data_IF_222713483235
#
_entry.id   IF_222713483235
#
_cell.length_a   1.000
_cell.length_b   1.000
_cell.length_c   1.000
_cell.angle_alpha   90.00
_cell.angle_beta   90.00
_cell.angle_gamma   90.00
#
_symmetry.space_group_name_H-M   'P 1'
#
loop_
_entity.id
_entity.type
_entity.pdbx_description
1 polymer ?
#
# COMPACT_ATOMS: atom_id res chain seq x y z
N UNK A 1 -0.97 -20.33 -3.66
CA UNK A 1 -0.80 -19.15 -3.10
C UNK A 1 0.18 -18.38 -3.17
N UNK A 2 0.15 -17.48 -3.11
CA UNK A 2 1.26 -16.36 -2.89
C UNK A 2 1.34 -15.59 -1.84
N UNK A 3 2.70 -15.32 -1.95
CA UNK A 3 3.68 -14.12 -0.98
C UNK A 3 3.58 -12.91 -1.55
N UNK A 4 2.78 -12.09 -0.67
CA UNK A 4 2.63 -10.55 -1.14
C UNK A 4 2.73 -9.68 -0.29
N UNK A 5 3.69 -8.56 -0.77
CA UNK A 5 3.98 -7.40 -0.06
C UNK A 5 2.98 -6.36 0.02
N UNK A 6 2.01 -6.11 1.06
CA UNK A 6 0.96 -5.10 1.63
C UNK A 6 1.39 -3.88 1.71
N UNK A 7 1.34 -2.86 1.85
CA UNK A 7 1.31 -1.86 2.52
C UNK A 7 -0.02 -1.19 2.82
N UNK A 8 -0.23 -0.98 4.34
CA UNK A 8 -1.40 -0.21 5.19
C UNK A 8 -1.20 1.30 5.53
N UNK A 9 -1.57 2.09 5.31
CA UNK A 9 -0.96 3.52 5.85
C UNK A 9 -1.83 3.65 7.09
N UNK A 10 -1.25 4.29 8.06
CA UNK A 10 -0.93 5.03 9.36
C UNK A 10 -2.57 5.11 9.18
N UNK A 11 -2.47 6.26 8.46
CA UNK A 11 -4.10 7.39 8.24
C UNK A 11 -5.69 6.35 8.20
N UNK A 12 -5.44 4.99 7.63
CA UNK A 12 -6.12 4.49 6.79
C UNK A 12 -6.60 3.55 8.29
N UNK A 13 -5.13 2.87 8.56
CA UNK A 13 -5.55 1.80 10.29
C UNK A 13 -6.00 2.61 11.14
N UNK A 14 -6.04 3.71 11.34
CA UNK A 14 -6.29 4.89 12.61
C UNK A 14 -8.04 5.34 12.32
N UNK A 15 -8.34 5.60 11.03
CA UNK A 15 -9.73 6.01 10.60
C UNK A 15 -10.41 4.56 10.48
N UNK A 16 -9.69 3.53 9.58
CA UNK A 16 -10.99 2.50 9.20
C UNK A 16 -10.98 1.57 9.69
N UNK A 17 -9.19 1.14 9.53
CA UNK A 17 -8.62 -0.55 9.90
C UNK A 17 -8.97 -1.11 10.99
N UNK A 18 -8.47 -2.09 11.02
CA UNK A 18 -8.93 -3.25 12.05
C UNK A 18 -7.62 -3.63 13.00
N UNK A 19 -6.68 -3.46 14.17
CA UNK A 19 -5.59 -4.34 13.81
C UNK A 19 -5.72 -5.49 14.08
N UNK A 20 -4.20 -6.08 13.45
CA UNK A 20 -4.28 -7.41 13.29
C UNK A 20 -2.99 -7.60 13.80
N UNK A 21 -2.61 -9.29 13.97
CA UNK A 21 -1.03 -9.97 14.59
C UNK A 21 -1.00 -10.96 13.46
N UNK A 22 0.19 -11.28 13.36
CA UNK A 22 0.75 -12.78 12.58
C UNK A 22 0.08 -13.73 12.83
N UNK A 23 -0.50 -14.44 11.73
CA UNK A 23 -1.44 -14.95 11.68
C UNK A 23 -2.72 -15.10 11.84
N UNK A 24 -2.96 -13.90 12.00
CA UNK A 24 -4.27 -13.77 11.40
C UNK A 24 -4.96 -13.88 10.17
N UNK A 25 -6.37 -13.93 9.43
CA UNK A 25 -6.38 -14.22 8.66
C UNK A 25 -7.13 -12.75 8.26
N UNK A 26 -7.35 -11.84 7.06
CA UNK A 26 -7.39 -10.73 6.99
C UNK A 26 -7.62 -10.55 5.61
N UNK A 27 -8.64 -9.21 5.02
CA UNK A 27 -9.40 -9.12 3.97
C UNK A 27 -9.53 -7.56 3.65
N UNK A 28 -8.55 -7.39 2.53
CA UNK A 28 -7.92 -6.38 2.20
C UNK A 28 -8.67 -5.55 0.68
N UNK A 29 -9.30 -4.87 0.25
CA UNK A 29 -9.24 -4.34 -1.20
C UNK A 29 -7.98 -3.53 -1.19
N UNK A 30 -7.24 -4.25 -2.09
CA UNK A 30 -5.94 -3.66 -2.43
C UNK A 30 -6.16 -2.78 -3.80
N UNK A 31 -4.90 -1.93 -4.04
CA UNK A 31 -4.99 -0.96 -4.82
C UNK A 31 -3.28 -1.50 -5.36
N UNK A 32 -3.32 -1.37 -6.98
CA UNK A 32 -1.72 -1.14 -7.16
C UNK A 32 -1.55 0.11 -7.34
N UNK A 33 -0.76 0.58 -6.57
CA UNK A 33 -0.02 2.25 -6.96
C UNK A 33 1.67 1.75 -7.23
N UNK A 34 1.58 3.15 -8.12
CA UNK A 34 3.34 3.57 -8.51
C UNK A 34 3.98 3.86 -7.50
N UNK A 35 5.06 3.26 -7.51
CA UNK A 35 5.96 3.16 -5.80
C UNK A 35 6.04 4.87 -5.52
N UNK A 36 6.29 5.65 -6.60
CA UNK A 36 6.76 6.99 -6.46
C UNK A 36 5.88 7.73 -6.04
N UNK A 37 4.56 7.55 -5.69
CA UNK A 37 3.36 7.90 -5.48
C UNK A 37 3.15 7.57 -3.51
N UNK A 38 4.20 6.59 -3.23
CA UNK A 38 3.54 6.22 -1.76
C UNK A 38 5.72 6.24 -1.18
N UNK A 39 5.28 7.36 -0.43
CA UNK A 39 6.02 7.77 0.40
C UNK A 39 7.31 8.32 -0.40
N UNK A 40 7.27 8.83 -1.21
CA UNK A 40 8.70 9.47 -2.28
C UNK A 40 9.13 8.55 -2.95
N UNK A 41 8.95 7.47 -3.10
CA UNK A 41 9.49 6.10 -4.18
C UNK A 41 10.53 5.61 -3.49
N UNK A 42 11.87 4.61 -3.51
CA UNK A 42 12.49 3.81 -3.47
C UNK A 42 12.11 2.30 -2.83
N UNK A 43 10.60 1.93 -3.32
CA UNK A 43 10.14 0.78 -2.53
C UNK A 43 11.03 -0.40 -3.46
N UNK A 44 12.40 -0.64 -3.94
CA UNK A 44 12.97 -1.54 -5.14
C UNK A 44 12.92 -2.98 -4.61
N UNK A 45 12.92 -3.47 -3.53
CA UNK A 45 12.45 -4.60 -3.22
C UNK A 45 10.87 -5.09 -2.48
N UNK A 46 9.91 -3.99 -2.61
CA UNK A 46 8.72 -4.53 -2.08
C UNK A 46 7.71 -3.85 -3.06
N UNK A 47 8.05 -4.06 -4.49
CA UNK A 47 7.07 -3.44 -5.52
C UNK A 47 6.93 -5.35 -5.77
N UNK A 48 5.08 -5.15 -6.33
CA UNK A 48 4.58 -6.27 -6.62
C UNK A 48 4.69 -6.18 -8.36
N UNK A 49 4.56 -7.47 -8.92
CA UNK A 49 4.57 -7.60 -10.49
C UNK A 49 3.37 -8.45 -10.37
N UNK A 50 2.18 -7.83 -11.57
CA UNK A 50 0.79 -8.14 -11.81
C UNK A 50 0.88 -8.64 -12.99
N UNK A 51 0.77 -9.25 -13.74
CA UNK A 51 0.54 -10.00 -15.10
C UNK A 51 -0.80 -10.47 -15.42
N UNK A 52 -1.67 -10.05 -15.89
CA UNK A 52 -3.11 -10.90 -16.18
C UNK A 52 -3.80 -9.59 -17.36
N UNK A 53 -4.77 -10.66 -17.88
CA UNK A 53 -6.09 -9.45 -18.17
C UNK A 53 -6.62 -8.37 -17.24
N UNK A 54 -7.13 -7.49 -18.08
CA UNK A 54 -7.99 -6.18 -17.15
C UNK A 54 -9.49 -6.88 -17.44
N UNK A 55 -9.56 -6.68 -15.95
CA UNK A 55 -11.35 -6.94 -15.44
C UNK A 55 -11.90 -6.00 -15.85
N UNK A 56 -13.57 -5.77 -15.85
CA UNK A 56 -14.04 -4.75 -15.81
C UNK A 56 -14.89 -4.83 -14.36
N UNK A 57 -15.10 -3.79 -13.29
CA UNK A 57 -16.07 -3.90 -12.36
C UNK A 57 -16.87 -2.22 -12.40
N UNK A 58 -18.67 -3.05 -12.85
CA UNK A 58 -19.01 -1.72 -12.90
C UNK A 58 -19.76 -1.44 -11.52
N UNK A 59 -19.36 -0.81 -10.53
CA UNK A 59 -20.38 -0.09 -9.70
C UNK A 59 -20.40 1.78 -9.26
N UNK A 60 -20.92 2.20 -9.92
CA UNK A 60 -21.23 3.54 -10.19
C UNK A 60 -20.00 4.48 -11.45
N UNK A 61 -19.49 3.54 -11.70
CA UNK A 61 -17.97 3.90 -12.41
C UNK A 61 -17.27 2.68 -13.55
N UNK A 62 -16.10 2.84 -13.90
CA UNK A 62 -15.36 1.63 -14.61
C UNK A 62 -14.39 1.23 -13.31
N UNK A 63 -14.28 0.59 -12.60
CA UNK A 63 -12.75 -0.13 -11.93
C UNK A 63 -12.50 -0.98 -12.65
N UNK A 64 -10.76 -0.69 -12.65
CA UNK A 64 -9.57 -1.59 -13.83
C UNK A 64 -9.02 -2.35 -12.77
N UNK A 65 -9.58 -3.71 -12.43
CA UNK A 65 -8.65 -5.04 -11.47
C UNK A 65 -7.94 -5.69 -12.37
N UNK A 66 -6.89 -6.32 -11.87
CA UNK A 66 -5.55 -7.11 -12.04
C UNK A 66 -5.73 -8.50 -11.04
N UNK A 67 -5.78 -9.58 -11.48
CA UNK A 67 -5.89 -10.61 -10.76
C UNK A 67 -5.06 -11.83 -11.42
N UNK A 68 -4.18 -11.86 -9.77
CA UNK A 68 -2.97 -13.10 -10.14
C UNK A 68 -3.65 -14.95 -10.14
N UNK A 69 -3.06 -15.40 -10.63
CA UNK A 69 -3.25 -16.55 -10.40
C UNK A 69 -3.63 -17.16 -9.18
N UNK A 70 -2.56 -16.83 -8.39
CA UNK A 70 -2.61 -17.05 -6.73
C UNK A 70 -3.84 -16.19 -5.89
N UNK A 71 -5.03 -15.44 -6.83
CA UNK A 71 -6.37 -15.42 -6.07
C UNK A 71 -5.97 -13.99 -5.68
N UNK A 72 -5.29 -13.26 -5.76
CA UNK A 72 -4.44 -11.71 -5.40
C UNK A 72 -5.49 -10.85 -6.35
N UNK A 73 -6.16 -10.10 -6.11
CA UNK A 73 -7.36 -9.16 -6.54
C UNK A 73 -6.87 -7.54 -6.53
N UNK A 74 -6.24 -6.89 -6.70
CA UNK A 74 -5.70 -5.87 -7.27
C UNK A 74 -6.54 -4.36 -8.15
N UNK A 75 -7.18 -3.48 -7.51
CA UNK A 75 -7.32 -2.15 -8.60
C UNK A 75 -5.82 -1.64 -9.10
N UNK A 76 -6.54 -0.59 -10.27
CA UNK A 76 -5.52 -0.17 -10.88
C UNK A 76 -5.39 1.28 -10.24
N UNK A 77 -6.41 1.62 -9.72
CA UNK A 77 -6.94 3.65 -9.56
C UNK A 77 -7.77 3.06 -8.64
N UNK A 78 -7.91 4.66 -7.65
CA UNK A 78 -9.02 4.69 -6.74
C UNK A 78 -10.13 5.02 -7.01
N UNK A 79 -10.10 5.97 -8.07
CA UNK A 79 -10.99 6.68 -8.72
C UNK A 79 -11.55 6.13 -10.48
N UNK A 80 -13.14 6.04 -10.40
CA UNK A 80 -13.46 5.64 -11.73
C UNK A 80 -12.95 6.18 -13.08
N UNK A 81 -11.94 5.48 -13.77
CA UNK A 81 -11.37 6.40 -15.08
C UNK A 81 -12.10 6.48 -15.84
N UNK A 82 -11.81 7.40 -17.06
CA UNK A 82 -12.30 8.04 -18.22
C UNK A 82 -11.63 6.71 -19.35
N UNK A 83 -12.59 6.34 -20.30
CA UNK A 83 -12.04 5.53 -20.91
C UNK A 83 -10.18 5.25 -21.50
N UNK A 84 -9.62 6.20 -21.25
CA UNK A 84 -8.23 6.46 -21.28
C UNK A 84 -7.26 5.12 -20.41
N UNK A 85 -6.76 4.59 -21.38
CA UNK A 85 -6.02 3.56 -20.11
C UNK A 85 -6.11 1.80 -20.90
N UNK A 86 -5.73 1.13 -20.42
CA UNK A 86 -5.68 -0.31 -20.93
C UNK A 86 -7.20 -0.82 -20.93
N UNK A 87 -7.51 -1.43 -22.29
CA UNK A 87 -8.92 -1.89 -22.31
C UNK A 87 -9.36 -2.99 -21.36
N UNK A 88 -10.75 -3.29 -21.63
CA UNK A 88 -11.07 -4.96 -20.68
C UNK A 88 -10.10 -5.92 -21.22
N UNK A 89 -10.07 -7.19 -21.26
CA UNK A 89 -9.47 -7.92 -21.86
C UNK A 89 -7.95 -7.75 -22.33
N UNK A 90 -7.73 -7.14 -21.94
CA UNK A 90 -5.79 -6.40 -22.22
C UNK A 90 -5.11 -7.27 -21.38
N UNK A 91 -4.86 -7.94 -21.69
CA UNK A 91 -3.32 -8.29 -20.95
C UNK A 91 -2.21 -7.58 -20.90
N UNK A 92 -2.09 -6.94 -19.47
CA UNK A 92 -1.06 -6.08 -19.17
C UNK A 92 -0.04 -6.01 -18.31
N UNK A 93 1.11 -5.98 -18.07
CA UNK A 93 1.83 -5.84 -17.18
C UNK A 93 2.16 -4.92 -16.27
N UNK A 94 1.70 -5.22 -15.05
CA UNK A 94 1.91 -3.61 -14.11
C UNK A 94 2.90 -4.13 -13.03
N UNK A 95 3.49 -2.84 -12.52
CA UNK A 95 4.49 -3.00 -11.20
C UNK A 95 4.21 -1.75 -10.66
N UNK A 96 3.89 -1.71 -9.10
CA UNK A 96 4.01 -0.94 -8.17
C UNK A 96 3.92 -1.28 -6.78
N UNK A 97 3.45 -0.55 -5.83
CA UNK A 97 2.82 -1.26 -4.44
C UNK A 97 1.90 -1.35 -4.20
N UNK A 98 1.76 -2.61 -3.33
CA UNK A 98 0.15 -2.83 -3.10
C UNK A 98 -0.28 -2.38 -1.84
N UNK A 99 -1.20 -1.37 -1.93
CA UNK A 99 -1.88 -0.59 -0.65
C UNK A 99 -3.15 -1.34 -0.29
N UNK A 100 -3.65 -0.96 0.70
CA UNK A 100 -4.90 -1.04 1.15
C UNK A 100 -5.50 0.14 1.08
N UNK A 101 -6.90 -0.28 0.49
CA UNK A 101 -7.74 1.22 0.54
C UNK A 101 -9.54 1.10 1.09
N UNK A 102 -9.44 1.86 2.01
CA UNK A 102 -10.61 1.35 2.96
C UNK A 102 -11.65 2.86 2.78
N UNK A 103 -11.70 3.48 2.10
CA UNK A 103 -11.95 5.05 2.00
C UNK A 103 -12.98 4.99 0.57
N UNK A 104 -12.54 4.61 -0.63
CA UNK A 104 -12.86 4.60 -2.23
C UNK A 104 -13.11 3.48 -2.72
N UNK A 105 -12.84 1.95 -1.71
CA UNK A 105 -12.86 0.62 -2.10
C UNK A 105 -14.09 0.68 -2.68
N UNK A 106 -14.78 0.36 -3.90
CA UNK A 106 -15.81 -0.82 -4.25
C UNK A 106 -15.59 -2.19 -4.90
N UNK A 107 -14.54 -2.57 -4.90
CA UNK A 107 -13.87 -4.01 -5.72
C UNK A 107 -13.81 -4.50 -4.72
N UNK A 108 -13.77 -6.04 -5.49
CA UNK A 108 -13.52 -7.41 -4.13
C UNK A 108 -12.18 -6.94 -3.63
N UNK A 109 -12.19 -7.45 -2.31
CA UNK A 109 -10.95 -7.59 -0.98
C UNK A 109 -10.60 -9.17 -1.80
N UNK A 110 -9.21 -9.11 -1.23
CA UNK A 110 -7.92 -10.09 -1.03
C UNK A 110 -7.98 -10.48 0.03
N UNK A 111 -8.05 -11.57 0.70
CA UNK A 111 -7.97 -12.67 1.80
C UNK A 111 -6.60 -13.07 1.54
N UNK A 112 -6.28 -13.08 2.71
CA UNK A 112 -4.67 -14.09 2.90
C UNK A 112 -4.39 -14.10 4.71
N UNK A 113 -3.51 -15.22 4.64
CA UNK A 113 -3.21 -15.07 6.04
C UNK A 113 -1.55 -13.90 6.70
N UNK A 114 -1.80 -13.36 7.81
CA UNK A 114 -0.82 -12.84 7.82
C UNK A 114 0.81 -13.56 8.09
N UNK A 115 1.94 -13.04 7.50
CA UNK A 115 3.03 -14.00 8.19
C UNK A 115 3.88 -12.97 8.51
N UNK A 116 4.16 -11.82 8.25
CA UNK A 116 4.84 -10.93 8.89
C UNK A 116 4.02 -9.59 8.94
N UNK A 117 4.91 -8.98 10.10
CA UNK A 117 4.11 -7.27 9.98
C UNK A 117 5.49 -6.47 10.71
N UNK A 118 6.01 -5.40 9.43
CA UNK A 118 6.69 -4.68 9.89
C UNK A 118 6.28 -3.08 10.05
N UNK A 119 6.35 -2.34 10.96
CA UNK A 119 6.18 -0.87 11.08
C UNK A 119 7.23 -0.07 10.22
N UNK A 120 6.57 0.65 9.74
CA UNK A 120 7.45 1.76 8.39
C UNK A 120 7.57 2.53 9.32
N UNK A 121 8.88 3.20 9.73
CA UNK A 121 9.04 4.50 9.53
C UNK A 121 9.59 5.39 8.65
N UNK A 122 9.37 6.24 8.34
CA UNK A 122 9.49 7.58 7.08
C UNK A 122 9.76 8.99 7.64
N UNK A 123 11.41 8.80 7.43
CA UNK A 123 11.06 10.47 7.46
C UNK A 123 10.76 11.94 6.24
N UNK A 124 10.86 12.84 6.69
CA UNK A 124 10.02 14.03 6.08
C UNK A 124 11.14 14.94 6.60
N UNK A 125 11.31 16.07 5.18
CA UNK A 125 12.00 17.18 5.31
C UNK A 125 10.93 18.29 4.84
N UNK A 126 11.09 19.54 5.25
CA UNK A 126 10.08 20.75 4.62
C UNK A 126 10.37 20.92 3.43
N UNK A 127 9.50 21.05 2.51
CA UNK A 127 10.01 21.62 0.97
C UNK A 127 10.54 23.07 1.28
N UNK A 128 10.28 23.44 2.12
CA UNK A 128 11.45 25.11 2.01
C UNK A 128 11.43 25.61 3.38
N UNK A 129 12.43 26.15 4.33
CA UNK A 129 12.47 26.72 5.37
C UNK A 129 11.17 26.78 5.91
N UNK A 130 11.02 27.06 6.96
CA UNK A 130 9.41 27.52 7.20
C UNK A 130 8.54 26.80 6.65
N UNK A 131 7.87 26.09 6.12
CA UNK A 131 6.78 25.37 5.33
C UNK A 131 6.49 24.87 5.88
N UNK A 132 4.87 24.61 5.68
CA UNK A 132 4.29 23.85 6.35
C UNK A 132 4.14 22.33 5.42
N UNK A 133 4.24 22.45 4.39
CA UNK A 133 4.34 21.24 3.20
C UNK A 133 5.79 20.61 3.25
N UNK A 134 5.45 18.80 3.42
CA UNK A 134 6.60 18.20 4.05
C UNK A 134 6.36 17.19 3.16
N UNK A 135 7.62 16.82 2.82
CA UNK A 135 8.05 15.83 1.58
C UNK A 135 9.07 14.35 2.38
N UNK A 136 8.41 13.44 2.02
CA UNK A 136 9.25 12.00 2.23
C UNK A 136 10.49 12.62 2.00
N UNK A 137 11.83 11.67 2.66
CA UNK A 137 12.80 11.51 2.14
C UNK A 137 13.52 10.54 1.61
N UNK A 138 13.76 10.24 0.66
CA UNK A 138 14.45 8.83 -0.40
C UNK A 138 15.25 8.64 0.87
N UNK A 139 14.83 7.44 0.87
CA UNK A 139 15.83 6.00 1.36
C UNK A 139 15.93 6.68 3.29
N UNK A 140 15.22 7.26 3.88
CA UNK A 140 15.67 7.45 4.98
C UNK A 140 14.01 6.44 5.44
N UNK A 141 13.46 5.19 5.06
CA UNK A 141 12.63 4.28 5.20
C UNK A 141 13.57 3.73 6.04
N UNK A 142 12.83 3.31 7.20
CA UNK A 142 13.48 2.05 8.16
C UNK A 142 12.19 0.81 8.12
N UNK A 143 12.40 -0.47 8.45
CA UNK A 143 11.42 -1.66 8.72
C UNK A 143 11.36 -1.84 10.26
N UNK A 144 10.71 -2.13 10.73
CA UNK A 144 10.95 -2.79 12.38
C UNK A 144 9.92 -4.10 12.26
N UNK A 145 10.13 -5.06 12.55
CA UNK A 145 9.75 -6.51 12.70
C UNK A 145 9.14 -6.46 14.59
N UNK A 146 7.75 -6.77 14.17
CA UNK A 146 6.57 -6.73 15.13
C UNK A 146 5.46 -7.89 15.02
N UNK A 147 5.18 -8.55 16.08
CA UNK A 147 3.85 -9.36 15.86
C UNK A 147 2.25 -9.30 15.67
N UNK A 148 2.04 -7.42 15.65
CA UNK A 148 1.21 -6.99 15.64
C UNK A 148 1.11 -5.49 14.97
N UNK A 149 0.06 -5.47 14.14
CA UNK A 149 -0.39 -3.86 13.76
C UNK A 149 -1.17 -3.11 15.01
N UNK A 150 -0.14 -1.82 15.21
CA UNK A 150 -1.49 -0.91 16.16
C UNK A 150 -2.62 -0.83 15.35
N UNK A 151 -3.36 -0.18 16.48
CA UNK A 151 -4.19 0.68 15.77
C UNK A 151 -4.29 1.99 15.82
N UNK A 152 -3.08 2.47 16.29
CA UNK A 152 -2.72 3.61 16.84
C UNK A 152 -1.26 4.34 16.68
N UNK A 153 -0.63 5.34 15.61
CA UNK A 153 0.82 5.46 15.50
C UNK A 153 0.89 6.46 15.55
N UNK A 154 1.50 6.60 17.33
CA UNK A 154 1.76 8.06 17.87
C UNK A 154 2.98 8.30 17.44
N UNK A 155 3.87 7.64 17.28
CA UNK A 155 5.42 7.54 17.12
C UNK A 155 5.84 8.68 16.52
N UNK A 156 6.46 10.21 17.16
CA UNK A 156 6.92 10.74 15.94
C UNK A 156 8.30 11.38 16.69
N UNK A 157 9.57 11.68 16.08
CA UNK A 157 10.60 11.84 16.87
C UNK A 157 11.08 13.51 15.58
N UNK A 158 10.85 14.81 15.91
CA UNK A 158 11.23 15.84 15.78
C UNK A 158 12.63 16.04 15.42
N UNK A 159 13.29 16.58 14.48
CA UNK A 159 14.82 16.87 14.42
C UNK A 159 15.15 17.70 13.34
N UNK A 160 16.33 17.92 12.75
CA UNK A 160 17.04 18.59 11.70
C UNK A 160 18.03 18.06 10.77
N UNK A 161 18.00 18.20 9.47
CA UNK A 161 18.54 17.66 8.53
C UNK A 161 19.88 18.31 8.28
N UNK A 162 21.00 17.60 7.91
CA UNK A 162 22.42 17.99 8.37
C UNK A 162 22.47 19.51 7.52
N UNK A 163 21.42 20.25 6.98
CA UNK A 163 21.42 21.67 6.14
C UNK A 163 20.09 22.34 6.65
N UNK A 164 19.71 22.35 8.11
CA UNK A 164 19.38 22.71 8.94
C UNK A 164 17.48 23.08 8.83
N UNK A 165 16.98 22.16 7.87
CA UNK A 165 15.69 22.16 7.43
C UNK A 165 15.07 21.24 8.52
N UNK A 166 13.68 21.74 9.24
CA UNK A 166 13.03 20.98 9.87
C UNK A 166 13.32 19.62 9.42
N UNK A 167 13.15 18.42 9.97
CA UNK A 167 12.82 16.82 9.65
C UNK A 167 12.50 16.26 10.95
N UNK A 168 11.37 15.36 10.56
CA UNK A 168 10.73 14.10 11.37
C UNK A 168 11.02 12.67 10.96
N UNK A 169 10.49 12.19 11.84
CA UNK A 169 10.72 10.42 11.71
C UNK A 169 9.57 10.22 11.99
N UNK A 170 8.65 9.53 11.42
CA UNK A 170 7.14 9.12 11.61
C UNK A 170 6.85 7.59 11.61
N UNK A 171 5.89 7.01 12.00
CA UNK A 171 5.78 5.20 12.19
C UNK A 171 4.47 5.69 11.02
N UNK A 172 4.60 5.41 9.28
CA UNK A 172 3.83 6.10 8.59
C UNK A 172 2.96 4.19 8.16
N UNK A 173 2.91 3.57 8.78
CA UNK A 173 2.54 2.15 8.87
C UNK A 173 2.97 1.26 8.85
N UNK A 174 2.19 0.45 8.09
CA UNK A 174 2.28 -1.24 8.33
C UNK A 174 2.72 -1.84 6.73
N UNK A 175 4.26 -2.39 6.87
CA UNK A 175 4.06 -3.65 5.18
C UNK A 175 4.21 -5.08 5.91
N UNK A 176 3.01 -5.33 5.15
CA UNK A 176 2.60 -7.04 5.79
C UNK A 176 3.07 -8.02 4.70
N UNK A 177 3.79 -9.01 5.03
CA UNK A 177 3.34 -10.26 3.87
C UNK A 177 2.21 -11.00 4.11
N UNK A 178 1.79 -10.97 3.33
CA UNK A 178 0.26 -11.60 3.28
C UNK A 178 0.44 -12.67 1.81
N UNK A 179 0.32 -14.06 2.63
CA UNK A 179 -0.20 -15.40 2.20
C UNK A 179 -1.87 -15.79 1.30
N UNK A 180 -1.91 -15.30 0.03
CA UNK A 180 -3.13 -15.41 -0.45
C UNK A 180 -2.83 -16.64 -0.76
N UNK A 181 -4.16 -17.47 -0.20
CA UNK A 181 -4.54 -19.02 -0.90
C UNK A 181 -4.76 -18.84 -2.62
N UNK A 182 -4.22 -19.63 -3.52
CA UNK A 182 -4.52 -19.77 -4.48
C UNK A 182 -6.23 -20.19 -4.69
N UNK A 183 -6.90 -19.47 -5.75
CA UNK A 183 -7.85 -20.02 -6.32
C UNK A 183 -8.20 -21.55 -6.52
N UNK A 184 -9.21 -21.96 -5.77
CA UNK A 184 -9.40 -23.59 -6.41
C UNK A 184 -10.21 -23.88 -7.90
N UNK A 185 -9.40 -24.34 -8.65
CA UNK A 185 -9.37 -24.66 -9.90
C UNK A 185 -11.09 -25.08 -10.12
#
# INVERSE_FOLDING_TARGET
MGLWRVFYADWQMECCGTPFSVGDEVSWPLLLTDSDDVLGGGWYHELSELSSEVERVSDGGVIRLLRADDGLVAALHEDPVDESGPGPDQWIRSVGVLTVERHGARWPETSGRVRAVHLVRQGYAETARGSRDWEPVPGERSLEAVEGCPKWFADKEDGRTAMGAAHRLVTAGVLVDLDVPGTPA
#
